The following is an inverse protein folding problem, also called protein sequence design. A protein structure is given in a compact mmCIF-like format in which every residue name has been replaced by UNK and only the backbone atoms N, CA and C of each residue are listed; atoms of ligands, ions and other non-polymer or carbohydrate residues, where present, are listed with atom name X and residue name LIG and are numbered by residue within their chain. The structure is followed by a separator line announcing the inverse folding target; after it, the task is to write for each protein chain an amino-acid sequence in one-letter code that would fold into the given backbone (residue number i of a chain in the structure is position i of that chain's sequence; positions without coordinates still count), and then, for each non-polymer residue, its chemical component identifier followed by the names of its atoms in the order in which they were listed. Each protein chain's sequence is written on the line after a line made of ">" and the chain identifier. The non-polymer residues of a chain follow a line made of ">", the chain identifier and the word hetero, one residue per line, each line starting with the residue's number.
data_IF_983843673114
#
_entry.id   IF_983843673114
#
_cell.length_a   1.000
_cell.length_b   1.000
_cell.length_c   1.000
_cell.angle_alpha   90.00
_cell.angle_beta   90.00
_cell.angle_gamma   90.00
#
_symmetry.space_group_name_H-M   'P 1'
#
loop_
_entity.id
_entity.type
_entity.pdbx_description
1 polymer ?
#
# COMPACT_ATOMS: atom_id res chain seq x y z
N UNK A 1 -15.21 -1.95 11.50
CA UNK A 1 -15.17 -2.37 10.23
C UNK A 1 -14.93 -1.41 9.57
N UNK A 2 -13.67 -0.84 9.00
CA UNK A 2 -13.44 0.03 8.19
C UNK A 2 -13.03 -0.30 6.84
N UNK A 3 -13.77 0.44 5.79
CA UNK A 3 -13.66 0.50 4.25
C UNK A 3 -13.03 2.16 4.09
N UNK A 4 -11.70 2.23 3.46
CA UNK A 4 -11.11 3.15 2.68
C UNK A 4 -10.38 2.95 1.53
N UNK A 5 -11.39 3.64 0.54
CA UNK A 5 -10.44 3.74 -0.81
C UNK A 5 -9.26 5.23 -0.96
N UNK A 6 -8.55 4.79 -1.54
CA UNK A 6 -7.31 5.58 -1.94
C UNK A 6 -7.15 5.68 -3.23
N UNK A 7 -6.97 6.99 -3.33
CA UNK A 7 -6.73 8.02 -4.64
C UNK A 7 -5.29 8.79 -4.65
N UNK A 8 -5.38 9.39 -5.40
CA UNK A 8 -4.21 10.47 -5.45
C UNK A 8 -3.81 10.98 -4.28
N UNK A 9 -2.49 10.97 -3.69
CA UNK A 9 -1.74 11.81 -2.67
C UNK A 9 -2.34 13.15 -2.87
N UNK A 10 -2.87 13.67 -1.83
CA UNK A 10 -2.69 14.85 -1.34
C UNK A 10 -1.08 15.83 -0.99
N UNK A 11 -1.02 17.17 -1.39
CA UNK A 11 0.67 17.35 -1.03
C UNK A 11 1.28 17.04 0.16
N UNK A 12 0.38 16.94 1.77
CA UNK A 12 0.59 16.42 3.35
C UNK A 12 1.48 15.34 2.82
N UNK A 13 0.41 13.99 2.30
CA UNK A 13 0.89 13.18 1.82
C UNK A 13 2.43 12.85 0.99
N UNK A 14 2.36 13.62 0.03
CA UNK A 14 3.58 13.69 -0.75
C UNK A 14 4.81 14.10 0.05
N UNK A 15 4.60 15.19 1.07
CA UNK A 15 5.98 14.90 1.98
C UNK A 15 6.40 14.27 3.30
N UNK A 16 5.30 13.01 2.50
CA UNK A 16 5.76 11.77 3.97
C UNK A 16 6.48 10.97 3.28
N UNK A 17 6.62 9.56 3.63
CA UNK A 17 6.97 8.45 3.09
C UNK A 17 5.65 7.81 2.80
N UNK A 18 5.76 6.88 1.34
CA UNK A 18 4.20 6.82 0.73
C UNK A 18 3.73 5.82 1.32
N UNK A 19 4.06 5.04 2.50
CA UNK A 19 3.44 3.88 2.78
C UNK A 19 2.19 4.43 4.29
N UNK A 20 2.81 5.93 4.42
CA UNK A 20 2.25 6.43 5.73
C UNK A 20 1.06 6.50 5.95
N UNK A 21 0.43 7.08 4.56
CA UNK A 21 -0.96 6.97 4.43
C UNK A 21 -1.94 5.66 4.72
N UNK A 22 -1.15 4.63 4.81
CA UNK A 22 -2.07 3.47 5.21
C UNK A 22 -1.79 2.87 6.04
N UNK A 23 -0.35 3.10 6.78
CA UNK A 23 -0.44 3.02 8.28
C UNK A 23 -1.16 3.74 9.03
N UNK A 24 -1.67 5.26 8.53
CA UNK A 24 -2.87 5.72 9.24
C UNK A 24 -4.03 5.04 9.48
N UNK A 25 -4.48 4.81 8.55
CA UNK A 25 -5.54 3.87 8.21
C UNK A 25 -5.91 2.10 8.37
N UNK A 26 -4.63 1.86 9.10
CA UNK A 26 -4.67 0.36 9.55
C UNK A 26 -5.90 -0.21 10.45
N UNK A 27 -6.76 -1.22 10.32
CA UNK A 27 -7.29 -1.19 11.39
C UNK A 27 -6.95 -1.40 12.84
N UNK A 28 -7.57 -1.34 14.18
CA UNK A 28 -7.20 -2.00 15.20
C UNK A 28 -7.48 -3.40 15.61
N UNK A 29 -6.55 -4.07 16.76
CA UNK A 29 -6.19 -5.51 16.80
C UNK A 29 -7.59 -6.40 16.46
N UNK A 30 -8.12 -7.32 16.13
CA UNK A 30 -9.37 -7.86 15.68
C UNK A 30 -10.48 -7.22 15.64
N UNK A 31 -9.84 -5.96 14.28
CA UNK A 31 -10.85 -5.43 13.57
C UNK A 31 -10.69 -5.74 11.92
N UNK A 32 -11.57 -6.23 10.84
CA UNK A 32 -11.04 -5.94 9.68
C UNK A 32 -11.43 -4.39 9.13
N UNK A 33 -10.38 -4.16 8.28
CA UNK A 33 -9.91 -3.23 7.09
C UNK A 33 -9.97 -3.81 5.91
N UNK A 34 -10.93 -2.62 4.84
CA UNK A 34 -10.92 -3.40 3.44
C UNK A 34 -10.43 -1.65 2.73
N UNK A 35 -9.47 -2.52 1.88
CA UNK A 35 -8.59 -1.28 1.23
C UNK A 35 -8.97 -1.30 -0.17
N UNK A 36 -9.83 -0.37 -0.58
CA UNK A 36 -10.04 -0.28 -2.08
C UNK A 36 -8.56 0.57 -2.76
N UNK A 37 -8.18 0.49 -3.74
CA UNK A 37 -6.56 0.97 -4.28
C UNK A 37 -5.54 0.85 -3.03
N UNK A 38 -4.87 -0.24 -3.01
CA UNK A 38 -3.66 -0.16 -2.00
C UNK A 38 -2.52 0.46 -1.84
N UNK A 39 -1.17 0.08 -1.24
CA UNK A 39 0.29 0.50 -1.34
C UNK A 39 0.31 -0.29 -2.83
N UNK A 40 -0.17 -1.31 -3.68
CA UNK A 40 -0.19 -1.75 -4.92
C UNK A 40 -0.20 -0.42 -5.97
N UNK A 41 -0.98 0.41 -5.84
CA UNK A 41 -1.86 1.18 -7.24
C UNK A 41 -1.07 2.19 -7.73
N UNK A 42 0.01 3.25 -6.90
CA UNK A 42 0.73 3.73 -7.18
C UNK A 42 2.08 3.48 -7.95
N UNK A 43 3.18 2.23 -7.39
CA UNK A 43 3.66 1.45 -8.47
C UNK A 43 3.39 1.09 -9.88
N UNK A 44 2.60 0.09 -10.00
CA UNK A 44 1.68 -0.27 -10.81
C UNK A 44 1.39 0.67 -11.82
N UNK A 45 0.30 1.29 -11.72
CA UNK A 45 0.17 2.70 -12.44
C UNK A 45 1.63 3.23 -12.86
N UNK A 46 2.43 3.80 -12.42
CA UNK A 46 3.78 4.21 -12.96
C UNK A 46 4.67 3.26 -13.68
N UNK A 47 4.52 2.18 -13.74
CA UNK A 47 5.34 0.70 -14.25
C UNK A 47 4.98 0.80 -15.94
N UNK A 48 2.89 0.82 -15.57
CA UNK A 48 2.10 1.07 -16.67
C UNK A 48 2.54 2.19 -17.56
N UNK A 49 2.48 3.35 -16.65
CA UNK A 49 2.73 4.65 -17.89
C UNK A 49 3.85 4.78 -18.14
N UNK A 50 5.16 3.90 -17.80
CA UNK A 50 6.55 3.52 -17.85
C UNK A 50 7.73 4.82 -17.40
N UNK A 51 6.55 5.42 -16.73
CA UNK A 51 7.07 6.26 -15.49
C UNK A 51 8.04 5.90 -14.56
N UNK A 52 8.46 4.47 -14.28
CA UNK A 52 9.19 3.63 -13.64
C UNK A 52 10.00 2.04 -14.51
N UNK A 53 11.30 2.01 -14.47
CA UNK A 53 11.66 1.43 -15.03
C UNK A 53 11.61 -0.02 -14.68
N UNK A 54 11.31 -1.19 -15.15
CA UNK A 54 11.43 -2.76 -14.41
C UNK A 54 12.41 -2.80 -13.01
N UNK A 55 13.57 -2.00 -13.21
CA UNK A 55 14.34 -2.10 -12.25
C UNK A 55 13.72 -1.63 -10.56
N UNK A 56 13.08 0.00 -10.73
CA UNK A 56 12.63 0.55 -9.89
C UNK A 56 11.23 0.17 -9.48
N UNK A 57 10.83 -0.64 -10.19
CA UNK A 57 9.58 -1.15 -9.72
C UNK A 57 9.55 -2.58 -8.83
N UNK A 58 10.54 -3.58 -9.56
CA UNK A 58 11.07 -4.80 -8.93
C UNK A 58 11.45 -3.63 -6.92
N UNK A 59 12.15 -2.53 -6.45
CA UNK A 59 12.91 -2.11 -5.73
C UNK A 59 11.09 -1.76 -5.14
N UNK A 60 10.26 -0.98 -5.33
CA UNK A 60 9.04 -0.66 -5.05
C UNK A 60 8.07 -2.18 -4.39
N UNK A 61 8.49 -2.77 -5.68
CA UNK A 61 7.61 -4.33 -4.44
C UNK A 61 8.66 -4.87 -3.47
N UNK A 62 9.71 -5.07 -3.44
CA UNK A 62 10.59 -5.12 -2.10
C UNK A 62 9.92 -4.48 -0.76
N UNK A 63 9.64 -3.08 -1.02
CA UNK A 63 9.16 -2.40 -0.37
C UNK A 63 8.49 -2.77 0.31
N UNK A 64 7.35 -2.98 -0.49
CA UNK A 64 5.84 -3.69 -0.38
C UNK A 64 5.88 -4.46 0.63
N UNK A 65 6.95 -5.67 0.08
CA UNK A 65 7.00 -6.94 0.43
C UNK A 65 7.37 -7.16 2.15
N UNK A 66 8.23 -6.02 2.70
CA UNK A 66 8.63 -5.77 3.63
C UNK A 66 7.76 -5.09 4.71
N UNK A 67 7.17 -4.26 4.20
CA UNK A 67 5.90 -3.70 4.79
C UNK A 67 5.02 -4.84 5.24
N UNK A 68 4.54 -5.79 4.26
CA UNK A 68 3.87 -7.06 4.71
C UNK A 68 4.38 -7.72 5.36
N UNK A 69 5.16 -8.05 5.81
CA UNK A 69 6.04 -8.59 6.50
C UNK A 69 5.77 -8.30 7.72
N UNK A 70 5.94 -6.99 7.78
CA UNK A 70 6.23 -6.52 9.31
C UNK A 70 4.58 -6.78 9.89
N UNK A 71 3.64 -6.29 8.77
CA UNK A 71 2.42 -6.48 9.54
C UNK A 71 2.12 -8.03 9.62
N UNK A 72 2.02 -8.72 8.86
CA UNK A 72 2.26 -10.18 9.26
C UNK A 72 3.15 -10.92 10.97
N UNK A 73 3.68 -10.19 10.97
CA UNK A 73 4.65 -10.61 12.28
C UNK A 73 4.35 -10.34 13.40
N UNK A 74 3.29 -8.50 13.65
CA UNK A 74 2.70 -8.31 13.94
C UNK A 74 1.48 -8.99 14.32
N UNK A 75 0.80 -10.07 14.06
CA UNK A 75 -0.37 -10.74 13.63
C UNK A 75 -1.57 -10.22 12.65
N UNK A 76 -1.57 -9.56 11.62
CA UNK A 76 -2.39 -9.00 10.83
C UNK A 76 -2.70 -10.02 9.85
N UNK A 77 -3.91 -10.52 9.35
CA UNK A 77 -3.89 -11.24 8.50
C UNK A 77 -4.21 -10.11 6.90
N UNK A 78 -3.36 -10.30 5.71
CA UNK A 78 -3.42 -9.65 4.91
C UNK A 78 -3.82 -10.75 3.52
N UNK A 79 -5.22 -10.05 3.07
CA UNK A 79 -6.24 -10.99 1.60
C UNK A 79 -5.56 -9.91 0.56
N UNK A 80 -4.88 -10.44 -0.47
CA UNK A 80 -4.76 -9.49 -1.55
C UNK A 80 -5.70 -10.07 -2.61
N UNK A 81 -6.68 -9.24 -3.59
CA UNK A 81 -7.41 -9.46 -4.66
C UNK A 81 -7.02 -9.26 -5.46
N UNK A 82 -6.46 -9.79 -6.78
CA UNK A 82 -6.56 -8.91 -8.10
C UNK A 82 -7.49 -9.32 -8.85
N UNK A 83 -8.62 -8.28 -9.65
CA UNK A 83 -9.20 -8.51 -10.65
C UNK A 83 -9.09 -7.74 -12.05
#
# INVERSE_FOLDING_TARGET
>A
MTTRAFDEPSQSELERPHHWRFWRQLPPRGQLGIFLSGWYSQPFLRHVNGERTRAEFEEDLGEIHALERLLVDDGMLILKFWM
#
